data_IF_461939990193
#
_entry.id   IF_461939990193
#
_cell.length_a   1.000
_cell.length_b   1.000
_cell.length_c   1.000
_cell.angle_alpha   90.00
_cell.angle_beta   90.00
_cell.angle_gamma   90.00
#
_symmetry.space_group_name_H-M   'P 1'
#
loop_
_entity.id
_entity.type
_entity.pdbx_description
1 polymer ?
#
# COMPACT_ATOMS: atom_id res chain seq x y z
N UNK A 1 7.07 -18.82 -5.31
CA UNK A 1 7.41 -18.33 -4.16
C UNK A 1 6.33 -17.15 -3.79
N UNK A 2 5.49 -17.40 -3.06
CA UNK A 2 4.52 -16.41 -2.37
C UNK A 2 4.81 -15.88 -1.22
N UNK A 3 4.05 -14.45 -0.95
CA UNK A 3 4.00 -14.05 0.48
C UNK A 3 3.46 -15.01 1.48
N UNK A 4 4.29 -15.52 2.30
CA UNK A 4 3.55 -16.75 3.29
C UNK A 4 2.59 -15.34 4.15
N UNK A 5 1.66 -16.15 4.62
CA UNK A 5 0.61 -15.18 5.69
C UNK A 5 1.26 -14.19 6.83
N UNK A 6 2.17 -14.98 6.95
CA UNK A 6 2.89 -14.13 8.33
C UNK A 6 3.48 -13.32 7.61
N UNK A 7 3.92 -13.03 6.65
CA UNK A 7 4.01 -11.58 5.78
C UNK A 7 2.91 -11.19 5.48
N UNK A 8 2.21 -10.92 4.84
CA UNK A 8 0.90 -10.76 4.56
C UNK A 8 0.53 -10.06 5.62
N UNK A 9 0.06 -10.47 6.80
CA UNK A 9 0.02 -10.06 8.11
C UNK A 9 0.43 -8.73 8.76
N UNK A 10 1.65 -8.79 8.40
CA UNK A 10 3.04 -8.04 8.83
C UNK A 10 2.81 -6.78 8.02
N UNK A 11 2.88 -7.22 7.24
CA UNK A 11 2.76 -5.76 6.07
C UNK A 11 1.17 -5.30 5.68
N UNK A 12 0.38 -6.02 6.59
CA UNK A 12 -1.10 -5.34 6.34
C UNK A 12 -0.95 -4.18 7.65
N UNK A 13 -0.70 -4.73 9.04
CA UNK A 13 -0.89 -4.39 10.22
C UNK A 13 0.31 -3.25 9.94
N UNK A 14 1.07 -3.07 9.11
CA UNK A 14 2.13 -1.87 9.10
C UNK A 14 1.11 -0.61 8.35
N UNK A 15 0.78 -0.87 7.12
CA UNK A 15 -0.52 -0.03 5.93
C UNK A 15 -1.55 0.44 6.39
N UNK A 16 -2.12 -0.67 6.51
CA UNK A 16 -3.90 -0.37 7.66
C UNK A 16 -4.08 1.00 8.23
N UNK A 17 -3.27 1.06 9.14
CA UNK A 17 -3.47 2.59 9.95
C UNK A 17 -2.79 3.52 9.33
N UNK A 18 -1.83 3.42 8.25
CA UNK A 18 -1.28 4.48 7.32
C UNK A 18 -2.80 4.76 6.70
N UNK A 19 -3.48 3.77 6.09
CA UNK A 19 -4.29 4.19 5.52
C UNK A 19 -5.32 4.96 6.03
N UNK A 20 -5.77 4.47 6.92
CA UNK A 20 -6.89 4.87 8.06
C UNK A 20 -6.55 6.89 8.46
N UNK A 21 -4.97 6.88 8.89
CA UNK A 21 -4.87 8.06 8.49
C UNK A 21 -4.81 9.07 7.60
N UNK A 22 -4.91 8.35 6.51
CA UNK A 22 -4.84 9.15 5.19
C UNK A 22 -6.46 9.29 4.94
N UNK A 23 -7.18 8.69 4.83
CA UNK A 23 -8.23 8.45 4.79
C UNK A 23 -8.94 7.22 4.85
N UNK A 24 -10.31 7.94 6.19
CA UNK A 24 -11.00 6.68 6.75
C UNK A 24 -12.04 5.71 6.13
N UNK A 25 -11.57 6.23 4.90
CA UNK A 25 -12.79 5.38 3.60
C UNK A 25 -12.17 4.12 2.69
N UNK A 26 -10.58 4.18 3.05
CA UNK A 26 -9.61 3.64 2.27
C UNK A 26 -9.36 2.50 3.14
N UNK A 27 -9.74 1.44 2.68
CA UNK A 27 -9.52 -0.12 2.93
C UNK A 27 -8.44 -0.84 2.75
N UNK A 28 -7.30 -1.39 2.84
CA UNK A 28 -6.78 -2.50 2.34
C UNK A 28 -7.39 -3.60 2.47
N UNK A 29 -6.97 -4.01 1.18
CA UNK A 29 -7.71 -5.39 0.71
C UNK A 29 -6.88 -6.52 1.07
N UNK A 30 -5.83 -6.50 -0.26
CA UNK A 30 -4.62 -7.25 -0.30
C UNK A 30 -3.37 -6.78 -0.51
N UNK A 31 -2.45 -7.64 0.28
CA UNK A 31 -0.94 -7.66 -1.01
C UNK A 31 -0.30 -8.72 -1.15
N UNK A 32 0.78 -8.45 -2.59
CA UNK A 32 1.15 -9.60 -3.53
C UNK A 32 2.94 -9.05 -3.82
N UNK A 33 3.25 -10.10 -4.36
CA UNK A 33 4.55 -9.69 -4.99
C UNK A 33 4.37 -9.74 -6.50
N UNK A 34 4.80 -8.90 -7.13
CA UNK A 34 4.94 -8.86 -8.65
C UNK A 34 5.66 -10.40 -9.19
N UNK A 35 5.78 -10.53 -10.28
CA UNK A 35 6.62 -11.72 -11.05
C UNK A 35 8.18 -11.46 -11.11
N UNK A 36 8.85 -10.45 -10.58
CA UNK A 36 10.29 -9.96 -10.53
C UNK A 36 10.27 -9.95 -9.24
N UNK A 37 9.30 -10.35 -8.46
CA UNK A 37 9.86 -10.10 -6.87
C UNK A 37 10.53 -8.70 -6.31
N UNK A 38 10.57 -7.82 -7.14
CA UNK A 38 10.80 -6.86 -7.24
C UNK A 38 10.05 -5.99 -6.38
N UNK A 39 8.64 -5.61 -6.79
CA UNK A 39 7.38 -4.93 -6.19
C UNK A 39 6.63 -5.87 -5.67
N UNK A 40 5.87 -4.86 -4.43
CA UNK A 40 4.90 -4.98 -3.82
C UNK A 40 3.66 -4.50 -3.80
N UNK A 41 2.99 -5.50 -4.55
CA UNK A 41 1.41 -4.70 -5.15
C UNK A 41 0.57 -4.68 -4.19
N UNK A 42 0.04 -3.68 -3.73
CA UNK A 42 -1.02 -3.24 -2.72
C UNK A 42 -2.37 -3.37 -3.18
N UNK A 43 -3.28 -3.64 -3.02
CA UNK A 43 -4.62 -3.29 -3.15
C UNK A 43 -5.33 -2.37 -2.21
N UNK A 44 -5.80 -1.30 -2.38
CA UNK A 44 -6.90 -0.62 -1.12
C UNK A 44 -7.86 -0.45 -2.08
N UNK A 45 -8.92 -0.06 -1.13
CA UNK A 45 -10.27 -0.16 -2.25
C UNK A 45 -11.18 1.76 -1.00
N UNK A 46 -11.17 2.00 -2.03
CA UNK A 46 -12.88 3.36 -1.65
C UNK A 46 -13.56 3.26 -2.01
N UNK A 47 -15.02 4.08 -1.87
CA UNK A 47 -15.68 3.48 -2.50
C UNK A 47 -16.26 3.07 -3.52
N UNK A 48 -15.64 1.60 -3.62
CA UNK A 48 -16.05 0.49 -4.44
C UNK A 48 -15.42 0.73 -5.57
N UNK A 49 -14.11 1.83 -5.00
CA UNK A 49 -12.72 1.60 -6.79
C UNK A 49 -11.48 1.10 -6.23
N UNK A 50 -11.45 -0.19 -6.32
CA UNK A 50 -10.22 -1.01 -6.22
C UNK A 50 -8.93 0.52 -6.70
N UNK A 51 -7.98 0.25 -5.95
CA UNK A 51 -6.15 0.67 -5.95
C UNK A 51 -5.47 0.10 -5.68
N UNK A 52 -4.75 -0.25 -7.27
CA UNK A 52 -3.31 -0.70 -7.02
C UNK A 52 -2.17 0.47 -6.88
N UNK A 53 -1.69 -0.23 -5.38
CA UNK A 53 -0.50 1.08 -5.02
C UNK A 53 0.84 -0.31 -5.56
N UNK A 54 2.26 0.30 -5.97
CA UNK A 54 3.50 -0.69 -5.75
C UNK A 54 4.54 0.16 -5.33
N UNK A 55 4.96 -0.78 -4.58
CA UNK A 55 6.28 -0.34 -3.76
C UNK A 55 7.01 -0.91 -3.66
N UNK A 56 8.25 -0.64 -4.44
CA UNK A 56 9.40 -1.33 -4.48
C UNK A 56 9.32 -2.67 -3.04
N UNK A 57 10.05 -3.41 -2.78
CA UNK A 57 10.08 -4.45 -1.93
C UNK A 57 11.20 -4.55 -1.14
N UNK A 58 12.61 -4.29 -1.74
CA UNK A 58 13.62 -4.25 -1.24
C UNK A 58 13.86 -2.76 0.03
N UNK A 59 13.29 -1.92 -0.96
CA UNK A 59 12.93 -0.75 -0.12
C UNK A 59 11.94 -0.75 0.65
N UNK A 60 11.10 -0.73 0.51
CA UNK A 60 10.07 -1.54 1.68
C UNK A 60 10.22 -1.33 2.95
N UNK A 61 11.03 -2.65 3.35
CA UNK A 61 11.67 -3.33 4.24
C UNK A 61 12.41 -2.40 5.18
N UNK A 62 13.30 -1.67 4.56
CA UNK A 62 14.06 -0.84 5.28
C UNK A 62 13.44 0.82 5.24
N UNK A 63 12.38 1.45 4.54
CA UNK A 63 11.65 2.34 4.81
C UNK A 63 11.35 3.17 5.75
N UNK A 64 11.41 4.13 5.88
CA UNK A 64 10.54 4.74 7.30
C UNK A 64 9.23 5.13 6.97
N UNK A 65 8.38 4.86 7.91
CA UNK A 65 6.52 5.20 8.11
C UNK A 65 6.22 6.66 7.19
N UNK A 66 7.14 7.51 7.44
CA UNK A 66 6.78 9.14 7.09
C UNK A 66 7.08 8.75 5.65
N UNK A 67 8.01 8.11 5.04
CA UNK A 67 8.78 8.24 3.74
C UNK A 67 7.48 7.45 2.83
N UNK A 68 7.41 5.85 3.24
CA UNK A 68 6.40 5.08 2.99
C UNK A 68 4.99 6.00 2.90
N UNK A 69 4.30 6.84 3.89
CA UNK A 69 3.26 7.58 3.77
C UNK A 69 3.33 8.40 2.84
N UNK A 70 4.24 8.95 2.07
CA UNK A 70 4.42 10.52 1.76
C UNK A 70 4.19 9.22 -0.32
N UNK A 71 5.23 8.48 0.11
CA UNK A 71 4.69 7.18 -1.70
C UNK A 71 3.66 7.06 -1.87
N UNK A 72 2.99 6.16 -0.55
CA UNK A 72 1.76 6.31 -0.94
C UNK A 72 0.72 7.39 -1.34
N UNK A 73 0.68 8.54 -0.44
CA UNK A 73 0.21 9.59 -0.67
C UNK A 73 0.29 10.09 -2.05
N UNK A 74 1.20 9.73 -3.22
CA UNK A 74 2.05 10.79 -4.05
C UNK A 74 0.97 9.83 -5.57
N UNK A 75 0.85 7.93 -5.36
CA UNK A 75 0.52 7.06 -5.80
C UNK A 75 -1.13 7.62 -5.68
N UNK A 76 -1.87 7.84 -4.65
CA UNK A 76 -3.03 7.98 -4.23
C UNK A 76 -3.96 9.26 -5.28
N UNK A 77 -2.70 10.24 -5.30
CA UNK A 77 -3.21 11.01 -5.77
C UNK A 77 -2.63 11.58 -7.05
N UNK A 78 -2.02 10.54 -7.53
CA UNK A 78 -1.46 10.65 -9.29
C UNK A 78 -3.29 9.86 -9.74
N UNK A 79 -3.90 9.24 -9.03
CA UNK A 79 -4.46 8.00 -9.51
C UNK A 79 -5.94 8.50 -8.99
N UNK A 80 -6.20 9.73 -8.17
CA UNK A 80 -7.36 10.72 -7.67
C UNK A 80 -8.46 10.45 -7.02
N UNK A 81 -7.65 9.09 -5.87
CA UNK A 81 -7.73 8.36 -5.14
C UNK A 81 -8.65 9.14 -3.63
N UNK A 82 -7.67 10.07 -3.56
CA UNK A 82 -7.46 11.30 -2.36
C UNK A 82 -6.91 12.17 -3.26
N UNK A 83 -7.51 13.49 -2.85
CA UNK A 83 -7.32 15.36 -3.28
C UNK A 83 -6.41 15.57 -3.12
N UNK A 84 -6.16 15.44 -4.29
CA UNK A 84 -4.66 16.90 -4.36
C UNK A 84 -4.87 18.47 -3.91
N UNK A 85 -3.82 18.17 -3.04
CA UNK A 85 -3.94 19.61 -2.66
C UNK A 85 -3.30 20.49 -3.33
#
# INVERSE_FOLDING_TARGET
MELTPERKQSIRRRLEPLFAELDPELKFVEVFLDSSRENLGVVAQKDDRPVMLRLDFVRYVSMPDAELRSTIVQQLKAKKIVPGS
#
